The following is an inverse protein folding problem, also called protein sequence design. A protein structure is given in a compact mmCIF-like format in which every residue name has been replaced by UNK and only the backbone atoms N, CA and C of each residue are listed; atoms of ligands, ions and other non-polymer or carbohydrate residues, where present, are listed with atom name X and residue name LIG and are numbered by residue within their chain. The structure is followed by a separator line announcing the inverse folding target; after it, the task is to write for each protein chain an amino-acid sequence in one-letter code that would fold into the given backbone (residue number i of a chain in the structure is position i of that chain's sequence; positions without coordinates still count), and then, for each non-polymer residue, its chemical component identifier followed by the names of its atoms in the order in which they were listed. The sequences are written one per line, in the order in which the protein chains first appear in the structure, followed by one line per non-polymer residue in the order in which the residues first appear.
data_IF_037744800978
#
_entry.id   IF_037744800978
#
_cell.length_a   1.000
_cell.length_b   1.000
_cell.length_c   1.000
_cell.angle_alpha   90.00
_cell.angle_beta   90.00
_cell.angle_gamma   90.00
#
_symmetry.space_group_name_H-M   'P 1'
#
loop_
_entity.id
_entity.type
_entity.pdbx_description
1 polymer ?
#
# COMPACT_ATOMS: atom_id res chain seq x y z
N UNK A 1 -20.69 45.85 12.43
CA UNK A 1 -20.05 44.76 11.47
C UNK A 1 -19.90 43.02 12.56
N UNK A 2 -20.61 42.23 13.13
CA UNK A 2 -20.10 41.10 13.36
C UNK A 2 -19.88 40.23 12.94
N UNK A 3 -18.59 39.79 13.61
CA UNK A 3 -17.67 38.50 13.28
C UNK A 3 -18.58 37.51 13.03
N UNK A 4 -19.03 36.62 11.59
CA UNK A 4 -19.49 35.13 11.84
C UNK A 4 -18.85 34.49 12.42
N UNK A 5 -19.45 33.78 13.44
CA UNK A 5 -18.80 32.58 14.27
C UNK A 5 -18.57 31.20 12.71
N UNK A 6 -17.82 30.80 12.75
CA UNK A 6 -17.59 29.30 11.61
C UNK A 6 -17.76 28.14 12.49
N UNK A 7 -18.79 27.83 12.39
CA UNK A 7 -19.20 26.08 12.94
C UNK A 7 -18.51 25.24 12.74
N UNK A 8 -18.33 24.41 13.80
CA UNK A 8 -16.98 23.17 13.59
C UNK A 8 -17.08 22.21 12.43
N UNK A 9 -16.43 22.60 11.99
CA UNK A 9 -16.23 21.39 10.77
C UNK A 9 -15.71 19.82 11.28
N UNK A 10 -16.78 19.42 11.52
CA UNK A 10 -17.33 17.98 11.49
C UNK A 10 -16.16 17.21 10.85
N UNK A 11 -15.05 16.71 11.38
CA UNK A 11 -13.52 15.80 11.22
C UNK A 11 -14.16 14.67 10.52
N UNK A 12 -14.08 13.69 9.54
CA UNK A 12 -14.96 12.64 9.45
C UNK A 12 -13.96 11.81 9.88
N UNK A 13 -14.75 11.09 11.08
CA UNK A 13 -13.86 10.00 11.92
C UNK A 13 -13.20 9.13 10.91
N UNK A 14 -12.29 8.19 11.17
CA UNK A 14 -11.76 7.15 10.24
C UNK A 14 -12.32 6.16 11.12
N UNK A 15 -12.86 5.77 9.68
CA UNK A 15 -13.97 4.35 9.48
C UNK A 15 -12.71 3.23 9.54
N UNK A 16 -12.52 2.70 10.53
CA UNK A 16 -11.89 1.59 11.06
C UNK A 16 -11.86 0.31 9.92
N UNK A 17 -12.03 0.60 8.28
CA UNK A 17 -11.40 -0.24 7.63
C UNK A 17 -10.71 -1.32 7.73
N UNK A 18 -11.38 -2.61 7.96
CA UNK A 18 -10.39 -3.56 8.05
C UNK A 18 -9.34 -3.51 6.92
N UNK A 19 -7.86 -3.96 7.41
CA UNK A 19 -6.85 -4.62 6.17
C UNK A 19 -7.32 -5.50 5.51
N UNK A 20 -6.61 -4.93 4.23
CA UNK A 20 -7.11 -6.10 3.01
C UNK A 20 -5.71 -7.46 2.94
N UNK A 21 -6.11 -8.44 3.22
CA UNK A 21 -5.00 -9.81 3.07
C UNK A 21 -5.12 -9.86 1.36
N UNK A 22 -3.52 -10.08 0.98
CA UNK A 22 -3.32 -10.71 -0.08
C UNK A 22 -2.41 -11.69 0.34
N UNK A 23 -2.50 -13.12 -0.02
CA UNK A 23 -1.39 -14.09 -0.69
C UNK A 23 -0.70 -13.73 -1.86
N UNK A 24 0.46 -13.43 -1.92
CA UNK A 24 1.63 -13.95 -3.00
C UNK A 24 2.33 -14.83 -3.09
N UNK A 25 1.43 -15.67 -4.31
CA UNK A 25 2.41 -17.27 -4.39
C UNK A 25 3.19 -17.29 -5.22
N UNK A 26 4.82 -17.96 -4.83
CA UNK A 26 5.97 -17.33 -5.16
C UNK A 26 6.05 -19.29 -4.92
N UNK A 27 7.29 -19.58 -6.60
CA UNK A 27 8.09 -20.83 -6.54
C UNK A 27 8.73 -20.85 -5.01
N UNK A 28 9.33 -20.04 -4.24
CA UNK A 28 9.54 -20.21 -3.14
C UNK A 28 9.27 -19.95 -1.98
N UNK A 29 7.45 -20.56 -1.60
CA UNK A 29 6.71 -19.95 -0.58
C UNK A 29 5.63 -19.04 -0.83
N UNK A 30 4.97 -18.99 -0.04
CA UNK A 30 3.85 -17.54 0.20
C UNK A 30 4.44 -16.80 0.83
N UNK A 31 3.85 -15.59 0.34
CA UNK A 31 3.95 -14.12 1.20
C UNK A 31 3.27 -13.38 1.33
N UNK A 32 2.35 -13.16 2.59
CA UNK A 32 1.55 -12.37 3.15
C UNK A 32 1.37 -11.50 3.20
N UNK A 33 0.66 -10.11 2.77
CA UNK A 33 0.12 -9.07 2.24
C UNK A 33 -0.40 -8.56 3.32
N UNK A 34 -0.14 -7.13 3.94
CA UNK A 34 -1.76 -6.55 5.03
C UNK A 34 -1.78 -5.48 3.82
N UNK A 35 -2.90 -4.86 3.64
CA UNK A 35 -3.08 -3.75 3.28
C UNK A 35 -3.91 -2.85 3.61
N UNK A 36 -3.19 -1.22 3.63
CA UNK A 36 -3.77 -0.23 4.64
C UNK A 36 -4.91 0.59 3.70
N UNK A 37 -5.72 0.39 2.94
CA UNK A 37 -6.66 1.34 2.55
C UNK A 37 -7.39 2.57 3.06
N UNK A 38 -7.28 2.78 4.28
CA UNK A 38 -7.27 3.82 4.97
C UNK A 38 -6.33 4.59 5.12
N UNK A 39 -4.75 4.43 5.02
CA UNK A 39 -3.90 5.22 4.70
C UNK A 39 -3.33 5.54 3.73
N UNK A 40 -3.72 4.64 2.16
CA UNK A 40 -3.29 4.81 1.45
C UNK A 40 -4.26 4.13 0.30
N UNK A 41 -5.16 4.84 0.29
CA UNK A 41 -6.75 4.42 -1.02
C UNK A 41 -6.51 4.37 -1.78
N UNK A 42 -6.07 5.45 -2.65
CA UNK A 42 -5.74 5.28 -4.27
C UNK A 42 -4.36 4.36 -4.46
N UNK A 43 -3.22 3.99 -3.87
CA UNK A 43 -2.49 2.85 -4.19
C UNK A 43 -2.98 1.47 -3.56
N UNK A 44 -3.70 1.46 -2.66
CA UNK A 44 -4.37 0.24 -2.47
C UNK A 44 -5.50 -0.49 -3.51
N UNK A 45 -6.49 0.74 -4.24
CA UNK A 45 -6.70 0.07 -5.10
C UNK A 45 -6.37 0.15 -6.06
N UNK A 46 -5.37 1.14 -6.55
CA UNK A 46 -4.44 0.53 -8.11
C UNK A 46 -4.00 -0.81 -7.71
N UNK A 47 -3.44 -1.14 -6.92
CA UNK A 47 -2.62 -2.21 -6.62
C UNK A 47 -3.83 -3.57 -6.86
N UNK A 48 -5.02 -3.83 -6.11
CA UNK A 48 -6.13 -4.63 -6.44
C UNK A 48 -6.75 -4.72 -7.30
N UNK A 49 -6.37 -3.24 -8.28
CA UNK A 49 -7.32 -3.90 -9.81
C UNK A 49 -5.90 -4.73 -10.45
N UNK A 50 -5.14 -4.28 -10.20
CA UNK A 50 -3.63 -5.17 -10.77
C UNK A 50 -3.88 -6.74 -10.52
N UNK A 51 -4.36 -6.87 -9.55
CA UNK A 51 -4.39 -8.18 -8.81
C UNK A 51 -5.17 -9.04 -9.76
N UNK A 52 -6.46 -8.74 -9.67
CA UNK A 52 -7.73 -8.37 -10.21
C UNK A 52 -7.63 -9.04 -11.78
N UNK A 53 -6.67 -8.07 -12.05
CA UNK A 53 -6.16 -8.07 -13.86
C UNK A 53 -5.29 -8.96 -13.88
N UNK A 54 -5.11 -9.87 -13.46
CA UNK A 54 -3.66 -10.76 -13.35
C UNK A 54 -2.41 -10.46 -14.02
N UNK A 55 -2.07 -8.85 -13.76
CA UNK A 55 -1.14 -8.79 -14.21
C UNK A 55 0.36 -9.05 -13.35
N UNK A 56 0.17 -9.67 -12.43
CA UNK A 56 1.13 -10.05 -11.42
C UNK A 56 1.66 -11.93 -11.92
N UNK A 57 0.49 -12.49 -12.47
CA UNK A 57 0.56 -13.86 -13.10
C UNK A 57 1.61 -14.01 -13.82
N UNK A 58 2.65 -15.18 -13.32
CA UNK A 58 3.73 -15.68 -14.12
C UNK A 58 5.20 -14.46 -14.19
N UNK A 59 4.82 -13.23 -13.17
CA UNK A 59 5.64 -12.60 -12.64
C UNK A 59 7.03 -12.86 -12.56
N UNK A 60 7.97 -12.42 -12.29
CA UNK A 60 9.27 -12.82 -11.64
C UNK A 60 10.09 -11.28 -11.26
N UNK A 61 10.55 -11.63 -9.80
CA UNK A 61 11.58 -11.05 -9.24
C UNK A 61 13.01 -10.42 -9.54
N UNK A 62 12.92 -9.45 -10.47
CA UNK A 62 13.72 -9.59 -11.63
C UNK A 62 15.60 -8.25 -11.01
N UNK A 63 15.27 -8.02 -9.76
CA UNK A 63 16.28 -7.48 -9.40
C UNK A 63 16.14 -7.79 -7.78
N UNK A 64 17.09 -8.21 -7.20
CA UNK A 64 17.24 -8.52 -5.43
C UNK A 64 18.33 -7.57 -5.40
N UNK A 65 17.56 -6.37 -4.15
CA UNK A 65 19.14 -5.80 -3.76
C UNK A 65 19.41 -6.66 -1.76
N UNK A 66 20.60 -6.38 -1.77
CA UNK A 66 20.62 -6.58 -0.66
C UNK A 66 21.86 -5.41 0.00
N UNK A 67 22.41 -5.30 1.40
CA UNK A 67 23.10 -4.63 2.15
C UNK A 67 24.69 -4.68 1.36
N UNK A 68 24.72 -5.98 0.88
CA UNK A 68 26.08 -6.11 0.32
C UNK A 68 26.23 -5.55 -1.18
N UNK A 69 25.29 -5.19 -2.12
CA UNK A 69 25.06 -4.79 -3.33
C UNK A 69 24.27 -3.92 -3.63
N UNK A 70 23.81 -2.89 -2.53
CA UNK A 70 23.18 -1.85 -2.70
C UNK A 70 24.21 -0.88 -3.02
N UNK A 71 24.42 -0.10 -4.84
CA UNK A 71 24.54 1.02 -4.96
C UNK A 71 24.42 2.25 -5.19
N UNK A 72 23.18 2.42 -4.52
CA UNK A 72 22.27 3.84 -3.67
C UNK A 72 23.02 4.65 -2.92
N UNK A 73 22.72 5.71 -2.53
CA UNK A 73 23.33 7.13 -1.82
C UNK A 73 21.40 7.43 -1.27
N UNK A 74 20.93 7.59 -0.18
CA UNK A 74 21.57 6.70 1.04
C UNK A 74 21.80 5.50 0.69
N UNK A 75 22.17 4.16 1.64
CA UNK A 75 21.87 2.59 1.66
C UNK A 75 20.37 2.48 2.27
N UNK A 76 20.04 1.26 1.69
CA UNK A 76 18.64 0.71 2.19
C UNK A 76 19.58 0.09 3.83
N UNK A 77 18.63 0.57 4.71
CA UNK A 77 19.17 0.17 6.01
C UNK A 77 18.33 -1.38 6.36
#
# INVERSE_FOLDING_TARGET
MPLLAQAPVSRPTPRSVTPVAVTLRTTMGDIELELYPDRAPVTVGNFLAYVDAGHFDDGSFYRVVRVDNDNGDPKIE
#
